data_IF_588656640333
#
_entry.id   IF_588656640333
#
_cell.length_a   1.000
_cell.length_b   1.000
_cell.length_c   1.000
_cell.angle_alpha   90.00
_cell.angle_beta   90.00
_cell.angle_gamma   90.00
#
_symmetry.space_group_name_H-M   'P 1'
#
loop_
_entity.id
_entity.type
_entity.pdbx_description
1 polymer ?
#
# COMPACT_ATOMS: atom_id res chain seq x y z
N UNK A 1 -10.92 -9.84 -12.18
CA UNK A 1 -10.13 -10.23 -12.65
C UNK A 1 -10.45 -9.83 -14.20
N UNK A 2 -10.50 -8.17 -14.71
CA UNK A 2 -10.99 -7.49 -15.32
C UNK A 2 -9.70 -7.62 -16.63
N UNK A 3 -9.85 -8.81 -17.63
CA UNK A 3 -8.63 -8.80 -18.70
C UNK A 3 -9.21 -7.53 -20.08
N UNK A 4 -9.10 -6.46 -19.90
CA UNK A 4 -9.11 -5.77 -21.15
C UNK A 4 -8.47 -4.71 -20.53
N UNK A 5 -7.55 -3.76 -20.40
CA UNK A 5 -6.82 -2.66 -20.06
C UNK A 5 -6.14 -2.29 -21.11
N UNK A 6 -5.98 -2.10 -22.08
CA UNK A 6 -5.47 -1.16 -23.05
C UNK A 6 -4.73 0.14 -22.79
N UNK A 7 -4.91 0.53 -21.66
CA UNK A 7 -3.93 1.77 -20.67
C UNK A 7 -4.26 1.47 -19.36
N UNK A 8 -3.57 0.92 -18.44
CA UNK A 8 -3.33 1.11 -16.71
C UNK A 8 -3.41 2.67 -16.74
N UNK A 9 -4.23 2.88 -15.81
CA UNK A 9 -3.82 4.56 -15.23
C UNK A 9 -2.65 4.64 -14.51
N UNK A 10 -2.80 3.80 -13.29
CA UNK A 10 -1.46 3.21 -12.41
C UNK A 10 0.45 3.52 -13.55
N UNK A 11 -0.20 2.46 -14.15
CA UNK A 11 1.33 2.60 -15.43
C UNK A 11 1.58 3.73 -15.68
N UNK A 12 0.50 4.17 -16.29
CA UNK A 12 0.78 5.85 -16.89
C UNK A 12 1.20 6.89 -15.67
N UNK A 13 0.91 6.54 -14.72
CA UNK A 13 1.00 7.68 -13.65
C UNK A 13 2.40 7.29 -13.56
N UNK A 14 2.87 6.10 -13.06
CA UNK A 14 4.41 5.74 -12.41
C UNK A 14 5.24 6.53 -12.98
N UNK A 15 4.85 6.51 -14.68
CA UNK A 15 5.42 6.62 -15.92
C UNK A 15 5.84 8.06 -15.88
N UNK A 16 4.74 8.64 -15.28
CA UNK A 16 4.93 9.96 -15.59
C UNK A 16 5.81 10.72 -14.69
N UNK A 17 5.46 10.00 -13.11
CA UNK A 17 6.20 10.52 -11.71
C UNK A 17 7.79 9.92 -11.85
N UNK A 18 8.37 8.88 -12.64
CA UNK A 18 9.18 8.70 -13.00
C UNK A 18 9.98 9.49 -13.92
N UNK A 19 9.21 10.79 -15.26
CA UNK A 19 9.85 11.75 -16.04
C UNK A 19 9.97 12.86 -15.03
N UNK A 20 9.21 12.95 -14.37
CA UNK A 20 9.35 14.29 -13.16
C UNK A 20 10.93 13.90 -11.91
N UNK A 21 10.84 12.83 -11.45
CA UNK A 21 11.75 12.45 -10.85
C UNK A 21 13.15 12.59 -11.01
N UNK A 22 13.67 13.20 -12.19
CA UNK A 22 15.06 13.78 -12.61
C UNK A 22 15.80 15.06 -12.12
N UNK A 23 14.73 15.31 -11.20
CA UNK A 23 15.35 16.51 -10.85
C UNK A 23 14.65 16.94 -9.06
N UNK A 24 14.26 15.80 -8.67
CA UNK A 24 13.71 16.37 -6.86
C UNK A 24 14.38 14.56 -6.32
N UNK A 25 15.32 15.13 -5.40
CA UNK A 25 15.87 14.28 -4.12
C UNK A 25 14.22 13.22 -3.37
N UNK A 26 13.32 14.43 -3.26
CA UNK A 26 11.87 13.92 -3.02
C UNK A 26 11.16 12.78 -3.78
N UNK A 27 11.88 12.40 -4.90
CA UNK A 27 11.04 11.11 -5.77
C UNK A 27 11.31 10.29 -5.08
N UNK A 28 12.67 10.06 -4.39
CA UNK A 28 13.01 8.97 -4.00
C UNK A 28 12.64 8.23 -2.98
N UNK A 29 11.35 9.23 -2.25
CA UNK A 29 9.91 8.25 -1.29
C UNK A 29 8.81 7.58 -2.11
N UNK A 30 8.73 7.56 -3.25
CA UNK A 30 7.62 6.63 -4.32
C UNK A 30 8.05 5.93 -5.27
N UNK A 31 7.83 4.62 -4.79
CA UNK A 31 8.49 3.20 -5.49
C UNK A 31 8.41 3.58 -6.98
N UNK A 32 9.70 2.92 -7.14
CA UNK A 32 10.01 3.24 -8.93
C UNK A 32 9.85 1.80 -9.18
N UNK A 33 9.34 2.04 -10.48
CA UNK A 33 8.70 1.33 -11.51
C UNK A 33 10.23 0.62 -12.32
N UNK A 34 10.87 -0.52 -12.19
CA UNK A 34 11.66 -0.71 -13.19
C UNK A 34 11.73 -1.36 -14.66
N UNK A 35 10.16 -2.15 -14.62
CA UNK A 35 9.41 -2.62 -15.96
C UNK A 35 8.36 -2.57 -15.51
N UNK A 36 7.49 -2.78 -17.41
CA UNK A 36 6.23 -2.90 -17.12
C UNK A 36 5.91 -3.65 -18.60
N UNK A 37 5.16 -4.93 -18.90
CA UNK A 37 5.10 -5.75 -19.88
C UNK A 37 4.20 -6.18 -19.54
N UNK A 38 3.66 -7.22 -20.26
CA UNK A 38 2.18 -7.08 -20.65
C UNK A 38 2.42 -9.52 -20.88
N UNK A 39 1.58 -10.16 -19.77
CA UNK A 39 1.58 -11.37 -20.35
C UNK A 39 0.17 -12.24 -20.72
N UNK A 40 0.60 -13.14 -21.67
CA UNK A 40 -0.79 -13.76 -21.97
C UNK A 40 -0.32 -15.29 -21.22
N UNK A 41 -1.90 -15.31 -20.34
CA UNK A 41 -2.03 -16.24 -19.45
C UNK A 41 -2.93 -16.82 -20.33
N UNK A 42 -3.79 -17.86 -19.67
CA UNK A 42 -5.00 -19.23 -19.65
C UNK A 42 -6.18 -18.06 -19.58
N UNK A 43 -6.25 -17.23 -18.61
CA UNK A 43 -7.22 -16.24 -18.45
C UNK A 43 -6.86 -14.80 -18.96
N UNK A 44 -6.21 -14.88 -20.06
CA UNK A 44 -6.48 -13.68 -21.27
C UNK A 44 -4.91 -12.53 -21.18
N UNK A 45 -4.74 -11.51 -21.28
CA UNK A 45 -3.56 -10.64 -20.87
C UNK A 45 -3.69 -9.96 -19.88
N UNK A 46 -2.32 -9.86 -18.97
CA UNK A 46 -2.34 -9.41 -17.68
C UNK A 46 -1.19 -8.35 -17.98
N UNK A 47 -1.47 -6.96 -17.46
CA UNK A 47 -0.13 -6.15 -17.33
C UNK A 47 0.52 -6.54 -16.41
N UNK A 48 1.51 -6.67 -16.52
CA UNK A 48 2.63 -6.91 -15.07
C UNK A 48 3.39 -5.74 -14.89
N UNK A 49 3.94 -5.41 -13.81
CA UNK A 49 4.57 -4.17 -13.48
C UNK A 49 5.78 -4.72 -12.60
N UNK A 50 6.91 -3.81 -12.65
CA UNK A 50 8.09 -4.37 -12.19
C UNK A 50 8.68 -3.66 -11.41
N UNK A 51 8.91 -4.03 -10.03
CA UNK A 51 9.30 -2.13 -8.71
C UNK A 51 10.28 -2.98 -8.53
N UNK A 52 11.07 -2.28 -7.35
CA UNK A 52 12.39 -2.48 -6.37
C UNK A 52 11.66 -3.28 -5.27
N UNK A 53 12.97 -4.19 -4.84
CA UNK A 53 12.21 -4.76 -3.85
C UNK A 53 11.87 -4.41 -2.63
N UNK A 54 10.85 -4.10 -2.02
CA UNK A 54 10.60 -3.29 -0.56
C UNK A 54 10.42 -4.74 0.55
N UNK A 55 10.51 -4.05 1.82
CA UNK A 55 10.43 -4.36 2.93
C UNK A 55 8.83 -4.55 3.15
N UNK A 56 8.54 -4.60 4.88
CA UNK A 56 7.00 -4.63 4.94
C UNK A 56 6.54 -3.23 4.93
N UNK A 57 5.20 -3.68 4.93
CA UNK A 57 4.52 -1.97 5.12
C UNK A 57 4.32 -1.68 6.51
N UNK A 58 4.11 -0.18 6.09
CA UNK A 58 4.22 0.87 7.56
C UNK A 58 3.00 0.04 8.50
N UNK A 59 2.44 -0.64 8.28
CA UNK A 59 1.19 -1.21 8.64
C UNK A 59 1.29 -2.66 9.68
N UNK A 60 2.06 -3.28 9.11
CA UNK A 60 2.55 -4.47 9.16
C UNK A 60 3.99 -4.34 10.34
N UNK A 61 4.39 -3.47 10.33
CA UNK A 61 5.30 -3.02 11.04
C UNK A 61 4.50 -2.68 12.66
N UNK A 62 3.78 -1.84 12.26
CA UNK A 62 2.48 -0.70 13.60
C UNK A 62 2.15 -2.07 14.05
N UNK A 63 1.84 -2.88 13.09
CA UNK A 63 0.65 -4.08 14.31
C UNK A 63 1.64 -4.71 14.89
N UNK A 64 2.64 -5.32 14.39
CA UNK A 64 3.86 -6.09 15.49
C UNK A 64 4.29 -5.64 16.70
N UNK A 65 4.43 -3.72 16.62
CA UNK A 65 4.98 -3.24 17.64
C UNK A 65 3.16 -3.10 18.39
N UNK A 66 2.17 -2.77 17.91
CA UNK A 66 1.02 -3.00 18.85
C UNK A 66 0.97 -4.29 19.67
N UNK A 67 1.16 -5.93 19.18
CA UNK A 67 0.82 -6.83 19.98
C UNK A 67 2.45 -6.67 20.67
N UNK A 68 3.53 -6.40 20.37
CA UNK A 68 4.34 -6.31 21.79
C UNK A 68 4.15 -4.97 22.78
N UNK A 69 3.35 -4.29 22.75
CA UNK A 69 3.37 -3.33 23.39
C UNK A 69 4.06 -2.07 23.23
N UNK A 70 5.04 -2.42 22.18
CA UNK A 70 6.35 -1.21 22.13
C UNK A 70 5.86 -0.20 21.64
N UNK A 71 6.95 0.76 21.32
CA UNK A 71 6.62 2.39 20.64
C UNK A 71 8.05 2.23 19.71
N UNK A 72 7.61 2.37 18.60
CA UNK A 72 8.21 3.37 17.50
C UNK A 72 9.33 4.52 18.47
N UNK A 73 10.65 5.06 18.16
CA UNK A 73 11.27 5.37 18.54
C UNK A 73 10.73 7.49 17.75
N UNK A 74 10.72 8.33 18.98
CA UNK A 74 10.64 10.09 18.34
C UNK A 74 11.40 9.89 16.74
N UNK A 75 12.69 9.39 16.61
CA UNK A 75 12.99 10.06 15.51
C UNK A 75 12.98 9.22 14.26
N UNK A 76 12.49 7.89 14.45
CA UNK A 76 11.89 7.16 13.32
C UNK A 76 10.70 7.73 13.12
N UNK A 77 9.47 8.04 13.79
CA UNK A 77 8.48 8.76 13.81
C UNK A 77 8.47 10.20 12.86
N UNK A 78 9.53 10.75 13.37
CA UNK A 78 10.08 11.99 12.73
C UNK A 78 10.35 11.97 11.34
N UNK A 79 11.15 11.17 11.00
CA UNK A 79 11.81 10.61 9.80
C UNK A 79 10.87 10.01 8.99
N UNK A 80 9.98 8.84 8.96
CA UNK A 80 8.87 8.54 8.26
C UNK A 80 7.61 9.56 8.29
N UNK A 81 7.61 10.59 9.00
CA UNK A 81 6.89 11.31 8.79
C UNK A 81 7.00 12.63 7.55
N UNK A 82 8.50 12.83 7.81
CA UNK A 82 9.14 13.90 7.01
C UNK A 82 9.35 13.25 5.78
N UNK A 83 9.54 11.71 5.50
CA UNK A 83 9.67 11.30 4.34
C UNK A 83 8.41 11.27 3.37
N UNK A 84 7.11 10.65 4.00
CA UNK A 84 6.17 10.83 3.80
C UNK A 84 5.31 12.34 3.28
N UNK A 85 5.86 13.32 3.79
CA UNK A 85 5.34 14.54 3.63
C UNK A 85 5.95 15.36 2.31
N UNK A 86 7.44 14.47 2.31
CA UNK A 86 8.38 15.12 0.94
C UNK A 86 7.55 14.32 -0.22
N UNK A 87 7.47 12.77 0.02
CA UNK A 87 6.87 12.29 -1.26
C UNK A 87 4.84 12.71 -1.51
N UNK A 88 4.49 13.04 -0.91
CA UNK A 88 3.45 13.87 -0.95
C UNK A 88 3.42 15.19 -1.66
N UNK A 89 4.48 16.13 -0.87
CA UNK A 89 4.69 17.65 -1.59
C UNK A 89 5.33 16.90 -3.14
N UNK A 90 6.09 15.72 -3.77
CA UNK A 90 6.53 15.01 -4.79
C UNK A 90 5.51 15.27 -5.74
N UNK A 91 4.45 14.15 -5.82
CA UNK A 91 3.27 13.40 -6.35
C UNK A 91 2.07 14.89 -6.72
N UNK A 92 2.01 15.54 -5.62
CA UNK A 92 1.33 16.98 -5.71
C UNK A 92 1.91 17.96 -6.39
N UNK A 93 2.95 18.19 -6.81
CA UNK A 93 3.83 19.03 -7.17
C UNK A 93 3.62 18.38 -8.63
N UNK A 94 3.96 17.52 -9.19
CA UNK A 94 3.27 16.66 -10.63
C UNK A 94 2.05 16.55 -10.78
N UNK A 95 0.79 17.45 -10.11
CA UNK A 95 -0.07 17.41 -10.58
C UNK A 95 -1.46 16.04 -10.08
N UNK A 96 -0.46 15.17 -9.44
CA UNK A 96 -0.70 13.96 -9.07
C UNK A 96 -1.21 13.84 -7.47
N UNK A 97 -2.90 13.50 -7.48
CA UNK A 97 -3.16 12.86 -5.97
C UNK A 97 -3.09 11.24 -5.69
N UNK A 98 -2.47 11.23 -4.79
CA UNK A 98 -2.53 9.66 -4.54
C UNK A 98 -3.96 9.06 -4.15
N UNK A 99 -4.62 9.45 -3.41
CA UNK A 99 -6.04 8.80 -3.06
C UNK A 99 -6.26 7.98 -1.74
N UNK A 100 -5.41 7.70 -1.52
CA UNK A 100 -5.33 6.29 -1.06
C UNK A 100 -3.99 6.37 0.05
N UNK A 101 -3.56 7.27 1.02
CA UNK A 101 -2.29 7.01 1.51
C UNK A 101 -2.87 6.66 3.11
N UNK A 102 -2.25 5.30 3.09
CA UNK A 102 -2.51 4.74 4.47
C UNK A 102 -1.49 3.69 4.66
N UNK A 103 -1.34 2.98 5.69
CA UNK A 103 0.01 2.01 6.44
C UNK A 103 0.36 1.13 5.27
N UNK A 104 -0.68 0.85 4.57
CA UNK A 104 -0.59 -0.53 4.07
C UNK A 104 0.23 -0.06 2.42
N UNK A 105 -0.21 0.86 1.93
CA UNK A 105 0.01 1.77 0.79
C UNK A 105 1.77 2.32 1.11
N UNK A 106 2.64 2.52 2.02
CA UNK A 106 3.25 2.48 2.33
C UNK A 106 4.43 1.46 3.06
N UNK A 107 5.59 1.41 2.55
CA UNK A 107 6.37 0.40 2.61
C UNK A 107 7.84 0.65 2.88
N UNK A 108 8.81 -0.11 4.03
CA UNK A 108 10.29 0.07 4.28
C UNK A 108 10.82 -0.38 2.70
N UNK A 109 12.34 0.21 2.51
CA UNK A 109 13.12 -0.20 1.80
C UNK A 109 13.76 -1.04 2.47
N UNK A 110 14.14 -2.33 1.44
CA UNK A 110 15.32 -3.21 2.12
C UNK A 110 16.61 -3.18 1.25
N UNK A 111 17.33 -2.02 1.83
CA UNK A 111 18.70 -1.92 0.65
C UNK A 111 19.42 -3.33 1.23
N UNK A 112 19.75 -3.82 2.08
CA UNK A 112 20.62 -4.76 1.96
C UNK A 112 19.97 -6.07 1.66
N UNK A 113 18.96 -6.59 2.05
CA UNK A 113 18.21 -7.36 1.30
C UNK A 113 18.47 -7.38 -0.27
N UNK A 114 18.26 -6.32 -0.94
CA UNK A 114 18.14 -5.76 -2.25
C UNK A 114 19.52 -6.57 -2.99
N UNK A 115 20.51 -6.96 -2.10
CA UNK A 115 21.88 -6.96 -2.81
C UNK A 115 22.51 -8.20 -2.33
N UNK A 116 21.43 -9.17 -1.86
CA UNK A 116 21.64 -10.66 -1.14
C UNK A 116 21.27 -11.62 -2.51
N UNK A 117 21.93 -12.12 -2.13
CA UNK A 117 21.23 -13.45 -2.98
C UNK A 117 19.94 -14.41 -3.02
N UNK A 118 19.45 -15.04 -4.01
CA UNK A 118 18.28 -15.46 -3.96
C UNK A 118 18.15 -16.69 -2.66
N UNK A 119 18.94 -17.51 -2.68
CA UNK A 119 18.85 -18.10 -1.58
C UNK A 119 18.97 -18.02 -0.12
N UNK A 120 19.56 -16.23 0.36
CA UNK A 120 19.55 -15.83 1.18
C UNK A 120 18.12 -14.58 1.52
N UNK A 121 17.81 -14.91 0.62
CA UNK A 121 16.39 -14.04 0.28
C UNK A 121 15.52 -15.12 0.92
N UNK A 122 15.75 -16.13 0.59
CA UNK A 122 15.13 -17.36 1.24
C UNK A 122 15.25 -17.89 2.59
N UNK A 123 16.60 -17.82 2.96
CA UNK A 123 16.51 -17.56 4.47
C UNK A 123 15.92 -16.52 5.13
N UNK A 124 15.60 -15.43 4.73
CA UNK A 124 14.93 -14.40 5.60
C UNK A 124 13.50 -14.52 5.33
N UNK A 125 13.14 -14.54 3.69
CA UNK A 125 11.55 -14.51 3.73
C UNK A 125 10.87 -16.13 3.46
N UNK A 126 11.89 -16.99 4.24
CA UNK A 126 11.17 -18.67 4.13
C UNK A 126 10.96 -18.97 2.25
N UNK A 127 11.36 -20.56 2.43
CA UNK A 127 11.42 -20.77 1.48
C UNK A 127 9.36 -20.78 0.98
N UNK A 128 9.31 -20.65 -0.36
CA UNK A 128 7.99 -20.59 -1.19
C UNK A 128 7.28 -21.77 -0.11
N UNK A 129 6.23 -21.80 -0.05
CA UNK A 129 5.23 -22.70 0.96
C UNK A 129 4.36 -23.22 -0.48
N UNK A 130 4.29 -24.32 -1.14
CA UNK A 130 3.86 -24.56 -2.53
C UNK A 130 2.75 -25.51 -2.42
N UNK A 131 1.28 -25.67 -2.24
CA UNK A 131 0.30 -26.21 -2.29
C UNK A 131 -0.43 -26.66 -3.12
N UNK A 132 -0.97 -27.93 -3.95
CA UNK A 132 -1.32 -28.30 -5.11
C UNK A 132 -2.98 -27.40 -4.77
N UNK A 133 -3.63 -27.06 -5.74
CA UNK A 133 -5.08 -27.02 -5.85
C UNK A 133 -5.72 -27.72 -6.37
N UNK A 134 -6.60 -27.85 -5.40
CA UNK A 134 -7.52 -29.44 -5.74
C UNK A 134 -9.12 -28.50 -5.22
N UNK A 135 -9.81 -28.92 -6.29
CA UNK A 135 -11.28 -28.95 -6.27
C UNK A 135 -11.64 -29.47 -4.60
N UNK A 136 -12.78 -28.99 -4.06
CA UNK A 136 -13.52 -29.78 -3.09
C UNK A 136 -14.11 -30.90 -3.40
N UNK A 137 -14.85 -30.59 -4.57
CA UNK A 137 -15.35 -31.76 -5.22
C UNK A 137 -14.87 -33.27 -6.00
N UNK A 138 -13.28 -33.08 -5.53
CA UNK A 138 -12.79 -34.41 -6.61
C UNK A 138 -12.16 -34.27 -7.46
N UNK A 139 -13.13 -33.21 -8.39
CA UNK A 139 -12.99 -33.11 -9.74
C UNK A 139 -12.34 -32.69 -10.90
N UNK A 140 -11.11 -32.86 -11.68
CA UNK A 140 -10.18 -32.40 -12.24
C UNK A 140 -9.96 -31.09 -12.49
N UNK A 141 -8.94 -30.18 -12.04
CA UNK A 141 -9.08 -28.80 -12.58
C UNK A 141 -9.00 -28.81 -14.25
N UNK A 142 -9.78 -27.61 -14.42
CA UNK A 142 -9.43 -27.20 -16.20
C UNK A 142 -8.79 -26.56 -15.84
N UNK A 143 -7.84 -26.25 -17.09
CA UNK A 143 -7.19 -25.63 -17.90
C UNK A 143 -6.31 -24.00 -17.55
N UNK A 144 -7.62 -23.68 -17.06
CA UNK A 144 -7.99 -22.34 -16.66
C UNK A 144 -7.42 -21.71 -15.48
N UNK A 145 -7.12 -22.92 -14.33
CA UNK A 145 -6.94 -22.67 -13.17
C UNK A 145 -5.04 -23.15 -12.99
N UNK A 146 -4.44 -22.31 -11.92
CA UNK A 146 -3.05 -23.00 -11.56
C UNK A 146 -3.23 -24.18 -10.73
N UNK A 147 -2.19 -25.17 -11.42
CA UNK A 147 -2.00 -26.39 -10.56
C UNK A 147 -1.60 -26.37 -9.34
N UNK A 148 -1.26 -25.38 -8.91
CA UNK A 148 -0.07 -24.30 -7.47
C UNK A 148 -1.21 -23.61 -6.85
N UNK A 149 -0.71 -23.55 -5.36
CA UNK A 149 -1.38 -21.89 -4.72
C UNK A 149 0.15 -22.43 -3.93
N UNK A 150 0.46 -21.11 -4.32
CA UNK A 150 2.05 -20.59 -3.42
C UNK A 150 1.32 -19.13 -2.42
N UNK A 151 1.76 -19.80 -1.06
CA UNK A 151 1.84 -18.89 0.19
C UNK A 151 2.09 -17.49 0.18
N UNK A 152 1.64 -16.62 0.42
CA UNK A 152 2.69 -15.11 -0.14
C UNK A 152 3.32 -15.20 1.25
N UNK A 153 4.45 -14.76 0.87
CA UNK A 153 5.74 -15.05 1.91
C UNK A 153 5.24 -13.42 2.76
N UNK A 154 6.44 -13.92 4.19
CA UNK A 154 5.58 -12.90 5.50
C UNK A 154 7.23 -12.41 5.76
N UNK A 155 6.99 -11.23 6.58
CA UNK A 155 7.83 -10.59 7.22
C UNK A 155 8.11 -10.85 8.15
N UNK A 156 8.31 -12.06 9.23
CA UNK A 156 8.21 -12.54 10.41
C UNK A 156 9.51 -12.08 11.63
N UNK A 157 10.56 -11.78 10.87
CA UNK A 157 12.08 -11.37 11.85
C UNK A 157 12.25 -9.73 10.82
N UNK A 158 11.94 -9.15 10.66
CA UNK A 158 11.90 -7.40 9.99
C UNK A 158 12.26 -6.84 11.51
N UNK A 159 13.83 -5.94 11.09
CA UNK A 159 13.88 -5.36 12.06
C UNK A 159 14.71 -3.95 11.15
N UNK A 160 13.23 -2.75 11.81
CA UNK A 160 13.65 -1.37 10.95
C UNK A 160 15.04 -1.06 10.94
N UNK A 161 15.81 -1.37 10.36
CA UNK A 161 17.23 -0.68 10.18
C UNK A 161 17.00 0.81 9.98
N UNK A 162 18.42 1.83 11.06
CA UNK A 162 18.06 3.09 11.07
C UNK A 162 18.30 3.97 9.49
N UNK A 163 19.30 2.94 8.49
CA UNK A 163 19.29 3.55 7.13
C UNK A 163 17.80 2.86 6.50
N UNK A 164 16.68 2.41 6.79
CA UNK A 164 16.18 2.12 6.01
C UNK A 164 14.83 3.39 5.40
N UNK A 165 14.66 3.68 4.01
CA UNK A 165 13.77 4.94 3.44
C UNK A 165 12.49 3.85 3.78
N UNK A 166 11.26 4.82 3.59
CA UNK A 166 10.00 4.51 3.12
C UNK A 166 9.89 4.88 1.61
N UNK A 167 8.73 4.18 0.71
CA UNK A 167 8.27 4.17 -0.21
C UNK A 167 6.89 4.31 -0.16
N UNK A 168 6.08 5.72 -0.62
CA UNK A 168 4.76 5.34 -1.09
C UNK A 168 4.26 4.69 -2.66
N UNK A 169 3.55 3.24 -2.48
CA UNK A 169 3.21 2.57 -3.39
C UNK A 169 1.53 2.37 -3.27
N UNK A 170 1.47 1.88 -4.43
CA UNK A 170 0.03 1.34 -4.78
C UNK A 170 -0.41 2.75 -5.71
N UNK A 171 -0.27 3.16 -6.49
CA UNK A 171 -0.98 4.37 -7.36
C UNK A 171 -2.51 3.83 -7.94
N UNK A 172 -2.83 2.59 -7.70
CA UNK A 172 -4.22 2.08 -8.37
C UNK A 172 -5.79 2.97 -8.28
N UNK A 173 -5.41 4.14 -7.13
CA UNK A 173 -6.78 4.66 -6.89
C UNK A 173 -6.07 6.15 -7.19
N UNK A 174 -5.05 6.28 -7.77
CA UNK A 174 -4.73 7.98 -8.25
C UNK A 174 -5.07 8.24 -9.16
N UNK A 175 -4.86 9.71 -9.03
CA UNK A 175 -5.84 10.74 -10.32
C UNK A 175 -5.15 12.35 -10.63
N UNK A 176 -4.85 12.54 -11.41
CA UNK A 176 -4.75 13.85 -11.89
C UNK A 176 -5.47 15.08 -11.28
N UNK A 177 -5.05 16.09 -10.55
CA UNK A 177 -5.65 17.66 -10.14
C UNK A 177 -6.60 17.82 -11.10
N UNK A 178 -7.82 18.17 -10.86
CA UNK A 178 -8.81 18.45 -11.55
C UNK A 178 -10.01 17.53 -12.53
N UNK A 179 -9.26 16.59 -12.16
CA UNK A 179 -9.74 14.95 -12.57
C UNK A 179 -10.17 13.94 -11.98
N UNK A 180 -10.90 14.29 -10.38
CA UNK A 180 -11.18 14.02 -9.41
C UNK A 180 -12.19 12.95 -9.73
N UNK A 181 -12.15 12.32 -9.35
CA UNK A 181 -13.16 10.91 -9.78
C UNK A 181 -14.48 11.21 -8.83
N UNK A 182 -15.75 10.65 -8.97
CA UNK A 182 -17.21 10.57 -8.24
C UNK A 182 -16.82 10.00 -6.89
N UNK A 183 -15.79 9.33 -6.70
CA UNK A 183 -15.69 8.63 -5.36
C UNK A 183 -14.43 8.20 -5.06
N UNK A 184 -13.98 8.17 -4.02
CA UNK A 184 -12.57 7.64 -3.78
C UNK A 184 -13.07 6.08 -3.52
N UNK A 185 -12.11 4.69 -3.37
CA UNK A 185 -12.37 3.53 -3.17
C UNK A 185 -11.74 3.34 -2.06
N UNK A 186 -12.26 4.34 -0.66
CA UNK A 186 -11.25 4.36 0.39
C UNK A 186 -12.21 3.44 1.22
N UNK A 187 -11.69 2.25 2.24
CA UNK A 187 -12.21 1.79 3.38
C UNK A 187 -12.96 2.70 4.22
N UNK A 188 -14.04 2.27 5.35
CA UNK A 188 -15.01 3.41 5.83
C UNK A 188 -13.88 3.61 6.75
N UNK A 189 -13.00 3.39 7.53
CA UNK A 189 -12.03 3.70 8.56
C UNK A 189 -11.06 4.91 7.87
N UNK A 190 -10.67 5.06 6.38
CA UNK A 190 -10.03 5.60 5.63
C UNK A 190 -10.23 6.90 5.23
N UNK A 191 -11.80 7.55 5.35
CA UNK A 191 -12.55 8.22 4.28
C UNK A 191 -11.92 9.40 5.52
N UNK A 192 -12.10 10.87 4.64
CA UNK A 192 -11.54 11.74 5.10
C UNK A 192 -12.73 12.35 5.42
N UNK A 193 -13.27 13.82 5.66
CA UNK A 193 -13.97 15.02 6.18
C UNK A 193 -14.86 14.86 4.55
N UNK A 194 -13.93 15.82 3.76
CA UNK A 194 -15.29 15.97 3.02
C UNK A 194 -15.58 15.14 1.75
N UNK A 195 -14.93 13.60 2.23
CA UNK A 195 -15.49 12.28 1.39
C UNK A 195 -17.09 12.16 2.01
N UNK A 196 -17.19 12.78 2.83
CA UNK A 196 -18.43 12.76 4.06
C UNK A 196 -19.54 13.64 3.97
N UNK A 197 -18.69 14.89 4.07
CA UNK A 197 -19.35 16.11 4.62
C UNK A 197 -19.96 16.74 3.09
N UNK A 198 -18.94 17.12 2.08
CA UNK A 198 -18.87 17.75 1.26
C UNK A 198 -19.26 17.12 -0.03
N UNK A 199 -19.83 17.57 -1.31
CA UNK A 199 -20.09 16.96 -2.72
C UNK A 199 -18.71 17.13 -3.30
N UNK A 200 -17.79 17.49 -2.85
CA UNK A 200 -16.36 17.59 -3.56
C UNK A 200 -14.94 17.35 -2.75
N UNK A 201 -13.95 16.88 -3.52
CA UNK A 201 -12.52 16.71 -2.18
C UNK A 201 -11.74 17.33 -3.75
N UNK A 202 -10.25 17.26 -3.52
CA UNK A 202 -8.87 17.38 -4.22
C UNK A 202 -7.82 16.66 -3.66
N UNK A 203 -6.79 16.94 -4.05
CA UNK A 203 -5.54 16.63 -3.55
C UNK A 203 -5.39 16.90 -2.52
N UNK A 204 -5.70 17.62 -1.11
CA UNK A 204 -5.78 17.84 -0.26
C UNK A 204 -6.53 16.38 0.45
N UNK A 205 -7.30 15.64 0.12
CA UNK A 205 -7.60 14.01 0.80
C UNK A 205 -5.96 13.68 1.27
N UNK A 206 -5.30 13.63 0.78
CA UNK A 206 -3.75 12.99 0.77
C UNK A 206 -3.52 13.81 1.57
N UNK A 207 -3.77 15.20 1.97
CA UNK A 207 -3.00 15.86 3.52
C UNK A 207 -3.75 15.31 4.53
N UNK A 208 -4.62 15.44 4.84
CA UNK A 208 -5.94 14.49 6.13
C UNK A 208 -5.27 13.19 5.78
N UNK A 209 -4.73 12.65 4.99
CA UNK A 209 -4.45 10.96 5.02
C UNK A 209 -2.81 10.78 5.71
N UNK A 210 -2.34 11.81 5.26
CA UNK A 210 -0.84 11.78 5.77
C UNK A 210 -0.94 12.56 7.14
N UNK A 211 -1.72 13.30 7.98
CA UNK A 211 -1.91 14.01 9.03
C UNK A 211 -2.35 12.78 10.18
N UNK A 212 -3.04 11.68 9.60
CA UNK A 212 -3.68 10.19 10.50
C UNK A 212 -2.82 9.31 9.92
N UNK A 213 -2.22 9.19 10.02
CA UNK A 213 -0.95 8.40 9.52
C UNK A 213 0.35 8.90 10.08
N UNK A 214 0.32 9.91 10.57
CA UNK A 214 1.61 10.54 11.35
C UNK A 214 0.92 10.59 12.77
N UNK A 215 -0.16 10.51 13.19
CA UNK A 215 -0.96 10.17 14.12
C UNK A 215 -0.66 9.27 14.78
N UNK A 216 -1.35 7.99 13.61
CA UNK A 216 -0.91 6.87 14.32
C UNK A 216 0.40 5.74 14.10
N UNK A 217 1.29 6.65 13.56
CA UNK A 217 2.63 6.26 13.61
C UNK A 217 3.37 6.58 15.32
N UNK A 218 2.35 7.62 15.70
CA UNK A 218 2.88 8.21 17.20
C UNK A 218 1.73 7.64 18.11
N UNK A 219 0.81 7.14 17.68
CA UNK A 219 -0.11 6.88 18.58
C UNK A 219 -0.34 5.21 18.64
N UNK A 220 0.84 4.77 19.35
CA UNK A 220 0.96 2.92 19.76
C UNK A 220 0.00 2.81 21.23
N UNK A 221 -0.59 4.21 21.50
CA UNK A 221 -1.79 3.80 22.53
C UNK A 221 -2.94 4.61 22.25
N UNK A 222 -3.55 4.13 21.28
CA UNK A 222 -5.02 4.61 22.02
C UNK A 222 -6.34 4.46 20.60
N UNK A 223 -6.76 3.58 21.34
CA UNK A 223 -8.39 2.63 20.11
C UNK A 223 -9.14 4.32 19.77
N UNK A 224 -8.60 4.60 18.66
CA UNK A 224 -9.65 5.12 17.45
C UNK A 224 -10.62 4.67 16.96
N UNK A 225 -11.02 3.48 17.68
CA UNK A 225 -12.36 3.19 17.32
C UNK A 225 -13.24 4.25 17.21
N UNK A 226 -13.99 5.04 16.61
CA UNK A 226 -14.66 6.16 16.94
C UNK A 226 -16.05 5.23 17.16
N UNK A 227 -16.34 4.74 18.51
CA UNK A 227 -17.59 4.33 18.92
C UNK A 227 -18.54 5.12 18.89
N UNK A 228 -19.27 5.24 17.88
CA UNK A 228 -20.56 5.83 18.06
C UNK A 228 -21.48 5.22 19.00
N UNK A 229 -21.60 5.97 19.79
CA UNK A 229 -22.71 5.37 21.34
C UNK A 229 -23.70 5.41 20.03
N UNK A 230 -24.18 4.05 19.25
CA UNK A 230 -25.74 3.59 19.06
C UNK A 230 -25.95 3.50 20.62
N UNK A 231 -27.05 4.83 20.58
CA UNK A 231 -28.10 4.54 21.60
C UNK A 231 -29.53 3.15 21.26
N UNK A 232 -29.50 2.21 21.44
CA UNK A 232 -30.21 1.55 21.42
C UNK A 232 -31.56 1.92 22.51
N UNK A 233 -32.50 2.61 22.29
CA UNK A 233 -33.57 2.81 22.76
C UNK A 233 -34.45 1.68 22.66
N UNK A 234 -34.57 1.29 23.99
CA UNK A 234 -35.86 0.45 24.08
C UNK A 234 -36.90 -0.10 22.94
N UNK A 235 -36.82 -1.59 22.66
CA UNK A 235 -38.17 -1.34 22.00
C UNK A 235 -38.51 -2.94 22.92
N UNK A 236 -39.69 -2.79 23.60
CA UNK A 236 -40.28 -3.69 24.41
C UNK A 236 -41.16 -5.02 23.34
N UNK A 237 -40.73 -6.29 23.54
CA UNK A 237 -41.57 -7.40 23.35
C UNK A 237 -42.29 -7.91 24.62
N UNK A 238 -43.73 -7.72 24.49
CA UNK A 238 -44.39 -8.54 25.80
C UNK A 238 -44.59 -8.93 27.44
#
# INVERSE_FOLDING_TARGET
MTANSSTSRELQILKFLEKQSRRELSSNYVVQLLDAFTHKGPNGVHQCLVFELLGPSVDKVLSDYHETHDKLDPETVLRISTQLLKAAKFIHSAGICHGDISGRNIAFSCTHLSKQTEEQLFDILGFPEIEPLKRVDGTPLGNELPAQLIKAAEWTEWIDEDDEDIRLLDFGESFYQGQEPQRLAQPGSLRVPETIFTDCFDYRVDLWRTGCMIMELRSLNRSLRLRYPIQHSNLYFM
#
